data_IF_637607698295
#
_entry.id   IF_637607698295
#
_cell.length_a   1.000
_cell.length_b   1.000
_cell.length_c   1.000
_cell.angle_alpha   90.00
_cell.angle_beta   90.00
_cell.angle_gamma   90.00
#
_symmetry.space_group_name_H-M   'P 1'
#
loop_
_entity.id
_entity.type
_entity.pdbx_description
1 polymer ?
#
# COMPACT_ATOMS: atom_id res chain seq x y z
N UNK A 1 -20.66 14.19 8.90
CA UNK A 1 -21.35 12.86 8.87
C UNK A 1 -21.41 11.32 9.82
N UNK A 2 -20.59 10.57 10.06
CA UNK A 2 -20.25 9.43 11.18
C UNK A 2 -21.04 9.87 12.43
N UNK A 3 -21.25 10.95 12.78
CA UNK A 3 -21.68 11.10 14.61
C UNK A 3 -23.31 11.30 14.37
N UNK A 4 -23.91 11.81 13.22
CA UNK A 4 -25.24 12.28 12.65
C UNK A 4 -26.07 10.93 12.47
N UNK A 5 -25.37 10.58 11.06
CA UNK A 5 -26.15 9.46 10.67
C UNK A 5 -26.24 8.05 11.34
N UNK A 6 -27.37 7.79 12.16
CA UNK A 6 -27.18 6.47 13.36
C UNK A 6 -28.25 5.78 12.91
N UNK A 7 -29.10 5.70 11.82
CA UNK A 7 -29.99 4.67 11.15
C UNK A 7 -29.66 4.52 10.27
N UNK A 8 -29.66 3.44 9.02
CA UNK A 8 -29.76 3.29 7.70
C UNK A 8 -30.80 4.39 7.02
N UNK A 9 -29.68 5.15 6.01
CA UNK A 9 -30.84 5.98 4.99
C UNK A 9 -31.96 4.97 3.93
N UNK A 10 -32.93 5.66 3.93
CA UNK A 10 -34.09 5.21 3.22
C UNK A 10 -33.45 4.12 1.68
N UNK A 11 -32.10 4.58 1.19
CA UNK A 11 -32.07 4.47 -0.29
C UNK A 11 -31.26 3.46 -0.30
N UNK A 12 -30.44 3.10 1.17
CA UNK A 12 -29.83 1.82 1.63
C UNK A 12 -30.41 0.58 2.73
N UNK A 13 -31.39 1.30 2.67
CA UNK A 13 -32.52 -0.43 3.46
C UNK A 13 -32.53 -1.42 1.98
N UNK A 14 -32.07 -2.62 2.77
CA UNK A 14 -32.13 -4.17 2.51
C UNK A 14 -30.84 -4.27 1.43
N UNK A 15 -30.10 -2.79 1.91
CA UNK A 15 -28.19 -3.52 1.25
C UNK A 15 -27.75 -3.76 2.48
N UNK A 16 -27.56 -3.07 3.51
CA UNK A 16 -26.78 -3.39 4.73
C UNK A 16 -27.59 -3.78 5.40
N UNK A 17 -27.41 -4.39 6.60
CA UNK A 17 -28.07 -4.83 8.17
C UNK A 17 -27.85 -3.66 9.11
N UNK A 18 -28.47 -3.47 10.25
CA UNK A 18 -28.06 -2.34 10.77
C UNK A 18 -26.97 -2.58 11.62
N UNK A 19 -26.58 -3.93 12.19
CA UNK A 19 -25.60 -3.93 12.86
C UNK A 19 -24.09 -3.55 12.29
N UNK A 20 -24.14 -4.39 10.66
CA UNK A 20 -22.87 -3.85 9.64
C UNK A 20 -22.81 -2.30 9.77
N UNK A 21 -24.09 -1.13 9.21
CA UNK A 21 -23.76 -0.32 9.75
C UNK A 21 -23.33 0.55 10.63
N UNK A 22 -23.90 -0.02 11.99
CA UNK A 22 -23.11 0.70 12.96
C UNK A 22 -21.64 -0.20 13.03
N UNK A 23 -21.51 -1.10 12.77
CA UNK A 23 -20.01 -1.02 12.95
C UNK A 23 -19.02 -0.43 12.04
N UNK A 24 -19.49 -0.48 10.76
CA UNK A 24 -18.67 0.25 9.82
C UNK A 24 -18.75 1.75 10.16
N UNK A 25 -19.60 2.29 10.45
CA UNK A 25 -19.68 3.51 10.78
C UNK A 25 -19.20 3.98 12.15
N UNK A 26 -18.58 2.84 13.16
CA UNK A 26 -18.38 3.51 14.20
C UNK A 26 -16.53 3.22 13.96
N UNK A 27 -16.28 2.04 12.96
CA UNK A 27 -14.79 1.62 12.66
C UNK A 27 -14.50 3.31 11.82
N UNK A 28 -15.15 4.02 11.22
CA UNK A 28 -14.73 5.49 10.09
C UNK A 28 -15.26 6.25 11.24
N UNK A 29 -15.45 6.30 12.23
CA UNK A 29 -15.83 7.70 13.56
C UNK A 29 -14.26 7.32 14.22
N UNK A 30 -13.64 6.30 14.20
CA UNK A 30 -12.32 5.94 15.03
C UNK A 30 -11.36 6.44 14.09
N UNK A 31 -11.32 6.31 12.80
CA UNK A 31 -10.22 6.26 11.46
C UNK A 31 -10.35 7.83 11.70
N UNK A 32 -11.39 8.61 11.64
CA UNK A 32 -11.51 10.10 10.89
C UNK A 32 -11.22 11.00 12.41
N UNK A 33 -11.52 10.30 13.87
CA UNK A 33 -10.81 11.30 14.78
C UNK A 33 -9.25 11.16 15.06
N UNK A 34 -9.24 9.76 14.63
CA UNK A 34 -7.48 9.59 14.25
C UNK A 34 -6.75 10.18 13.51
N UNK A 35 -7.03 10.46 12.60
CA UNK A 35 -6.59 10.95 11.22
C UNK A 35 -6.65 12.91 11.69
N UNK A 36 -7.67 13.19 11.70
CA UNK A 36 -7.57 14.08 12.30
C UNK A 36 -6.61 14.46 13.77
N UNK A 37 -6.38 14.16 14.78
CA UNK A 37 -5.05 13.96 14.92
C UNK A 37 -3.86 14.25 14.69
N UNK A 38 -3.54 13.07 14.11
CA UNK A 38 -2.45 12.89 13.28
C UNK A 38 -2.52 14.16 11.89
N UNK A 39 -3.59 14.75 11.83
CA UNK A 39 -3.01 16.13 10.77
C UNK A 39 -2.51 17.09 11.66
N UNK A 40 -3.79 17.47 12.77
CA UNK A 40 -3.30 18.64 13.31
C UNK A 40 -1.69 18.21 14.08
N UNK A 41 -1.19 17.58 14.30
CA UNK A 41 -0.07 17.25 14.99
C UNK A 41 1.28 17.57 13.48
N UNK A 42 0.92 16.70 12.57
CA UNK A 42 1.45 16.50 11.41
C UNK A 42 2.08 18.21 11.21
N UNK A 43 0.93 18.84 11.12
CA UNK A 43 0.95 20.64 11.05
C UNK A 43 1.52 21.59 11.96
N UNK A 44 1.22 20.89 13.03
CA UNK A 44 2.16 21.60 14.18
C UNK A 44 3.44 21.40 14.09
N UNK A 45 3.76 20.32 13.66
CA UNK A 45 5.68 19.52 14.06
C UNK A 45 6.00 19.81 12.54
N UNK A 46 5.66 20.11 11.46
CA UNK A 46 6.29 20.94 10.54
C UNK A 46 6.48 22.33 10.65
N UNK A 47 5.07 22.73 10.82
CA UNK A 47 5.13 24.44 11.49
C UNK A 47 6.59 24.63 12.31
N UNK A 48 6.47 23.93 13.32
CA UNK A 48 7.92 24.06 14.28
C UNK A 48 9.01 23.38 13.76
N UNK A 49 9.27 22.75 12.67
CA UNK A 49 10.78 22.53 11.65
C UNK A 49 11.02 23.87 11.30
N UNK A 50 9.88 23.94 10.38
CA UNK A 50 10.46 25.70 9.99
C UNK A 50 10.46 26.43 10.22
N UNK A 51 9.98 27.13 11.44
CA UNK A 51 9.88 28.67 12.38
C UNK A 51 11.12 28.41 13.45
N UNK A 52 11.49 26.91 13.90
CA UNK A 52 12.88 26.68 14.24
C UNK A 52 13.95 26.25 13.86
N UNK A 53 13.78 26.43 11.89
CA UNK A 53 15.18 26.35 11.31
C UNK A 53 15.61 24.65 11.75
N UNK A 54 14.36 24.13 11.46
CA UNK A 54 14.93 22.29 11.69
C UNK A 54 15.33 21.86 10.70
N UNK A 55 15.44 22.33 9.56
CA UNK A 55 15.82 21.83 7.69
C UNK A 55 17.69 22.15 7.82
N UNK A 56 17.53 23.78 8.30
CA UNK A 56 18.81 23.75 8.59
C UNK A 56 20.29 22.69 9.51
N UNK A 57 19.52 22.54 10.61
CA UNK A 57 20.04 21.68 11.68
C UNK A 57 19.91 20.50 11.23
N UNK A 58 19.03 19.95 10.55
CA UNK A 58 19.37 18.48 10.34
C UNK A 58 20.23 18.74 9.07
N UNK A 59 20.79 19.21 7.96
CA UNK A 59 21.60 19.70 6.83
C UNK A 59 22.68 19.68 7.58
N UNK A 60 23.19 20.53 8.81
CA UNK A 60 24.56 20.76 9.60
C UNK A 60 24.86 19.74 10.13
N UNK A 61 23.85 19.03 10.78
CA UNK A 61 23.86 17.12 11.43
C UNK A 61 24.79 16.20 10.21
N UNK A 62 24.07 16.85 9.45
CA UNK A 62 24.38 15.30 8.00
C UNK A 62 25.67 15.88 7.54
N UNK A 63 25.89 17.14 7.80
CA UNK A 63 27.38 17.40 7.41
C UNK A 63 28.29 17.21 8.31
N UNK A 64 28.12 17.00 9.79
CA UNK A 64 29.20 17.04 10.81
C UNK A 64 29.30 15.44 10.51
N UNK A 65 28.26 14.56 10.68
CA UNK A 65 28.76 13.22 10.14
C UNK A 65 29.53 12.36 9.06
N UNK A 66 29.26 13.18 7.90
CA UNK A 66 29.94 13.14 6.29
C UNK A 66 31.74 13.45 7.32
N UNK A 67 31.26 14.19 7.34
CA UNK A 67 33.01 14.90 8.07
C UNK A 67 33.65 14.28 8.79
N UNK A 68 32.74 13.31 9.96
CA UNK A 68 33.97 12.35 10.24
C UNK A 68 33.65 11.35 9.81
N UNK A 69 33.39 11.07 8.94
CA UNK A 69 33.93 10.13 7.52
C UNK A 69 35.00 10.18 6.71
N UNK A 70 35.05 11.41 7.21
CA UNK A 70 36.63 12.43 6.13
C UNK A 70 36.18 13.21 4.86
N UNK A 71 34.55 12.91 4.83
CA UNK A 71 33.91 13.87 3.35
C UNK A 71 33.39 14.58 3.61
N UNK A 72 34.28 16.46 3.37
CA UNK A 72 33.75 17.57 3.68
C UNK A 72 32.61 18.23 2.86
N UNK A 73 33.28 19.28 2.85
CA UNK A 73 31.74 20.60 2.63
C UNK A 73 31.67 20.42 0.87
N UNK A 74 32.69 19.99 0.55
CA UNK A 74 32.98 19.35 -0.89
C UNK A 74 32.19 18.55 -1.75
N UNK A 75 31.68 17.73 -0.43
CA UNK A 75 31.43 16.36 -1.22
C UNK A 75 30.07 16.45 -1.03
N UNK A 76 29.22 17.71 -1.71
CA UNK A 76 27.58 18.18 -1.18
C UNK A 76 26.35 16.95 -1.85
N UNK A 77 27.05 15.78 -2.73
CA UNK A 77 26.18 14.96 -3.18
C UNK A 77 26.61 13.54 -1.72
N UNK A 78 27.21 13.81 -0.79
CA UNK A 78 27.51 12.81 0.14
C UNK A 78 26.61 13.35 1.34
N UNK A 79 26.71 14.60 1.26
CA UNK A 79 26.19 15.65 2.22
C UNK A 79 24.21 15.00 2.30
N UNK A 80 23.93 15.38 1.13
CA UNK A 80 22.79 15.59 0.90
C UNK A 80 22.08 13.75 0.52
N UNK A 81 22.73 12.77 0.49
CA UNK A 81 22.45 12.05 0.44
C UNK A 81 22.23 11.16 1.93
N UNK A 82 23.66 11.88 2.82
CA UNK A 82 23.35 11.23 4.56
C UNK A 82 22.00 12.10 4.90
N UNK A 83 21.68 13.09 4.15
CA UNK A 83 20.27 14.21 4.48
C UNK A 83 19.49 13.57 4.83
N UNK A 84 19.29 12.98 3.25
CA UNK A 84 17.80 12.28 3.33
C UNK A 84 17.71 11.19 3.62
N UNK A 85 18.97 10.26 4.31
CA UNK A 85 18.87 8.93 4.59
C UNK A 85 18.77 9.28 6.54
N UNK A 86 19.25 10.51 7.14
CA UNK A 86 19.25 10.81 8.27
C UNK A 86 17.52 11.40 8.82
N UNK A 87 17.11 11.99 7.41
CA UNK A 87 15.79 12.79 7.78
C UNK A 87 14.89 11.69 7.53
N UNK A 88 14.96 10.89 6.79
CA UNK A 88 13.92 9.30 6.82
C UNK A 88 14.05 9.09 7.85
N UNK A 89 14.94 8.71 8.63
CA UNK A 89 15.20 7.53 9.69
C UNK A 89 14.46 8.25 10.70
N UNK A 90 14.79 9.65 11.09
CA UNK A 90 14.44 10.24 11.99
C UNK A 90 12.38 10.69 12.07
N UNK A 91 12.20 10.31 10.48
CA UNK A 91 10.52 10.88 10.08
C UNK A 91 10.13 9.09 10.41
N UNK A 92 10.78 8.10 9.99
CA UNK A 92 10.21 6.67 10.12
C UNK A 92 9.66 6.46 12.19
N UNK A 93 10.89 7.42 13.20
CA UNK A 93 10.87 7.02 14.45
C UNK A 93 9.67 7.88 14.85
N UNK A 94 9.80 8.93 14.84
CA UNK A 94 8.36 10.21 14.62
C UNK A 94 7.40 9.16 13.95
N UNK A 95 7.11 8.67 12.91
CA UNK A 95 5.31 7.72 12.59
C UNK A 95 4.99 6.79 13.13
N UNK A 96 6.23 6.10 14.61
CA UNK A 96 6.14 4.80 14.50
C UNK A 96 5.26 4.70 15.41
N UNK A 97 4.98 5.95 16.43
CA UNK A 97 3.60 5.62 17.32
C UNK A 97 2.60 6.23 16.91
N UNK A 98 2.05 6.71 15.61
CA UNK A 98 0.71 6.63 15.49
C UNK A 98 0.78 5.33 14.19
N UNK A 99 1.99 4.56 13.54
CA UNK A 99 1.37 3.77 12.76
C UNK A 99 1.31 2.12 13.67
N UNK A 100 1.83 2.26 14.80
CA UNK A 100 1.35 1.70 16.01
C UNK A 100 0.11 1.40 16.79
N UNK A 101 -0.42 2.77 16.67
CA UNK A 101 -2.02 2.78 17.27
C UNK A 101 -2.78 2.47 16.33
N UNK A 102 -2.65 3.07 15.16
CA UNK A 102 -3.65 3.29 13.62
C UNK A 102 -3.48 1.33 14.09
N UNK A 103 -2.55 0.47 13.75
CA UNK A 103 -2.60 -1.17 13.52
C UNK A 103 -2.85 -2.02 14.88
N UNK A 104 -2.44 -1.62 15.50
CA UNK A 104 -2.53 -2.43 17.00
C UNK A 104 -3.15 -2.04 18.10
N UNK A 105 -4.32 -0.53 17.74
CA UNK A 105 -5.65 0.01 18.52
C UNK A 105 -6.43 0.23 17.69
N UNK A 106 -6.26 0.64 16.66
CA UNK A 106 -7.53 1.06 15.52
C UNK A 106 -8.42 -0.17 14.78
N UNK A 107 -6.83 -0.70 14.29
CA UNK A 107 -7.18 -1.98 13.48
C UNK A 107 -7.69 -3.40 14.03
N UNK A 108 -6.92 -3.49 15.26
CA UNK A 108 -7.63 -5.00 16.06
C UNK A 108 -8.64 -4.17 16.69
N UNK A 109 -9.35 -3.22 17.00
CA UNK A 109 -10.48 -3.27 18.10
C UNK A 109 -11.50 -3.57 16.74
N UNK A 110 -11.06 -3.32 15.16
CA UNK A 110 -12.43 -3.27 14.72
C UNK A 110 -12.23 -4.78 13.83
N UNK A 111 -10.90 -5.70 14.63
CA UNK A 111 -11.40 -7.07 13.87
C UNK A 111 -9.96 -7.02 12.88
N UNK A 112 -9.59 -6.07 12.11
CA UNK A 112 -9.14 -6.15 10.71
C UNK A 112 -7.34 -6.47 10.58
N UNK A 113 -6.85 -5.94 12.19
CA UNK A 113 -5.45 -6.69 12.11
C UNK A 113 -5.58 -8.04 12.70
N UNK A 114 -4.34 -8.44 11.93
CA UNK A 114 -3.74 -10.45 11.67
C UNK A 114 -2.22 -9.98 12.18
N UNK A 115 -1.81 -9.18 11.95
CA UNK A 115 -0.02 -8.87 11.89
C UNK A 115 0.55 -9.26 13.67
N UNK A 116 1.57 -9.51 13.87
CA UNK A 116 1.68 -9.75 14.74
C UNK A 116 3.18 -8.17 15.35
N UNK A 117 3.72 -8.00 16.48
CA UNK A 117 4.45 -7.08 16.29
C UNK A 117 5.90 -7.17 16.12
N UNK A 118 5.93 -8.64 16.32
CA UNK A 118 7.05 -9.19 15.73
C UNK A 118 7.58 -9.29 14.19
N UNK A 119 6.51 -9.60 13.36
CA UNK A 119 6.40 -9.30 12.04
C UNK A 119 6.34 -8.13 11.84
N UNK A 120 5.14 -7.10 12.34
CA UNK A 120 5.15 -5.53 11.96
C UNK A 120 6.76 -4.53 11.95
N UNK A 121 7.35 -4.99 12.96
CA UNK A 121 8.74 -4.30 12.89
C UNK A 121 9.77 -4.68 11.77
N UNK A 122 9.80 -6.24 11.51
CA UNK A 122 10.45 -7.01 10.98
C UNK A 122 10.19 -6.25 9.09
N UNK A 123 8.96 -6.18 8.86
CA UNK A 123 8.39 -5.92 7.67
C UNK A 123 8.49 -4.35 7.45
N UNK A 124 8.75 -3.18 8.54
CA UNK A 124 8.85 -2.25 8.50
C UNK A 124 10.35 -1.74 8.02
N UNK A 125 11.51 -2.46 9.09
CA UNK A 125 12.38 -2.35 8.79
C UNK A 125 13.07 -2.74 7.34
N UNK A 126 12.61 -4.13 6.52
CA UNK A 126 12.33 -4.45 5.86
C UNK A 126 12.34 -3.29 4.55
N UNK A 127 10.91 -2.78 4.84
CA UNK A 127 10.78 -1.74 3.86
C UNK A 127 11.57 -0.45 3.92
N UNK A 128 11.82 -0.05 5.08
CA UNK A 128 12.77 0.96 5.24
C UNK A 128 13.87 0.68 4.30
N UNK A 129 14.70 -0.47 4.44
CA UNK A 129 16.17 -0.68 4.07
C UNK A 129 15.77 -0.74 2.69
N UNK A 130 15.13 -1.50 1.85
CA UNK A 130 14.68 -1.44 0.27
C UNK A 130 14.53 -0.03 -0.27
N UNK A 131 13.16 0.63 0.22
CA UNK A 131 13.14 1.90 -0.26
C UNK A 131 14.24 3.01 -0.48
N UNK A 132 14.93 2.65 1.10
CA UNK A 132 16.75 3.54 1.02
C UNK A 132 17.41 2.70 -0.26
N UNK A 133 18.06 1.81 -0.22
CA UNK A 133 18.39 1.32 -1.32
C UNK A 133 18.37 1.88 -3.01
N UNK A 134 16.73 1.75 -3.00
CA UNK A 134 16.56 2.43 -4.48
C UNK A 134 16.60 3.57 -3.98
N UNK A 135 15.68 4.67 -3.40
CA UNK A 135 15.96 6.18 -3.18
C UNK A 135 17.24 6.95 -3.30
N UNK A 136 17.86 6.48 -2.33
CA UNK A 136 19.37 7.09 -2.34
C UNK A 136 20.26 7.25 -3.46
N UNK A 137 20.81 5.77 -4.31
CA UNK A 137 20.95 5.74 -5.97
C UNK A 137 20.89 7.45 -6.98
N UNK A 138 18.85 7.00 -6.75
CA UNK A 138 17.96 7.58 -7.54
C UNK A 138 18.30 9.08 -7.36
N UNK A 139 18.38 10.13 -5.58
CA UNK A 139 18.85 10.70 -5.39
C UNK A 139 20.41 11.52 -5.75
N UNK A 140 21.41 10.53 -5.62
CA UNK A 140 22.67 11.05 -6.36
C UNK A 140 22.39 11.25 -7.63
N UNK A 141 21.91 10.27 -8.36
CA UNK A 141 21.99 10.40 -9.70
C UNK A 141 21.31 11.65 -10.28
N UNK A 142 19.73 12.11 -9.89
CA UNK A 142 19.30 13.46 -9.52
C UNK A 142 20.15 14.30 -9.58
N UNK A 143 20.95 14.09 -7.91
CA UNK A 143 21.60 15.63 -8.09
C UNK A 143 22.78 15.83 -8.78
N UNK A 144 23.63 15.24 -9.39
CA UNK A 144 24.39 14.90 -10.39
C UNK A 144 24.11 15.43 -11.95
N UNK A 145 22.74 15.17 -12.09
CA UNK A 145 22.09 15.62 -13.65
C UNK A 145 21.99 16.61 -13.55
N UNK A 146 21.37 17.38 -12.20
CA UNK A 146 21.02 19.31 -11.86
C UNK A 146 22.85 19.56 -12.16
N UNK A 147 23.98 18.82 -11.63
CA UNK A 147 25.04 19.84 -11.39
C UNK A 147 25.95 20.03 -12.77
N UNK A 148 25.17 18.83 -13.78
CA UNK A 148 26.07 18.48 -15.10
C UNK A 148 25.40 19.43 -15.95
N UNK A 149 24.22 19.55 -16.38
CA UNK A 149 22.80 19.53 -17.01
C UNK A 149 23.24 21.23 -17.49
N UNK A 150 23.38 21.85 -17.27
CA UNK A 150 23.56 22.91 -17.42
C UNK A 150 22.28 24.02 -17.63
N UNK A 151 22.04 24.88 -18.06
CA UNK A 151 20.94 25.61 -18.75
C UNK A 151 19.02 24.88 -18.66
N UNK A 152 19.30 23.45 -19.43
CA UNK A 152 18.37 22.79 -19.77
C UNK A 152 18.73 21.59 -18.95
N UNK A 153 19.21 21.70 -17.82
CA UNK A 153 18.91 20.38 -16.79
C UNK A 153 17.75 19.80 -16.50
N UNK A 154 16.53 20.66 -16.67
CA UNK A 154 14.93 19.94 -16.55
C UNK A 154 14.92 19.22 -17.73
N UNK A 155 15.37 19.14 -18.89
CA UNK A 155 14.39 18.07 -19.99
C UNK A 155 15.08 17.35 -19.56
N UNK A 156 16.65 17.14 -19.75
CA UNK A 156 17.48 15.85 -19.18
C UNK A 156 16.09 14.86 -17.85
N UNK A 157 16.66 15.59 -16.79
CA UNK A 157 15.63 15.23 -15.64
C UNK A 157 14.77 14.92 -15.70
N UNK A 158 13.81 15.42 -16.11
CA UNK A 158 12.56 15.17 -16.33
C UNK A 158 12.27 13.64 -17.45
N UNK A 159 13.03 13.45 -18.73
CA UNK A 159 13.03 12.65 -18.95
C UNK A 159 13.77 11.30 -18.60
N UNK A 160 14.78 11.53 -17.37
CA UNK A 160 15.60 10.55 -16.55
C UNK A 160 14.43 10.26 -15.48
N UNK A 161 13.58 11.20 -15.17
CA UNK A 161 12.86 10.60 -14.49
C UNK A 161 11.33 9.84 -15.18
N UNK A 162 10.72 10.40 -16.08
CA UNK A 162 9.96 9.61 -17.12
C UNK A 162 10.47 8.04 -17.07
N UNK A 163 11.76 7.78 -17.93
CA UNK A 163 12.71 6.47 -17.97
C UNK A 163 12.72 5.67 -16.93
N UNK A 164 13.21 6.44 -15.68
CA UNK A 164 13.07 5.64 -13.82
C UNK A 164 11.44 5.32 -13.89
N UNK A 165 10.54 6.21 -13.93
CA UNK A 165 9.15 5.46 -13.69
C UNK A 165 8.63 4.69 -14.02
N UNK A 166 8.75 4.42 -15.49
CA UNK A 166 8.42 2.95 -16.41
C UNK A 166 9.30 2.34 -15.86
N UNK A 167 10.50 2.53 -15.63
CA UNK A 167 11.31 0.75 -15.20
C UNK A 167 10.97 0.36 -13.84
N UNK A 168 10.68 1.51 -12.90
CA UNK A 168 10.24 1.21 -11.78
C UNK A 168 8.84 0.61 -11.44
N UNK A 169 7.96 1.12 -12.28
CA UNK A 169 6.71 0.54 -12.87
C UNK A 169 6.99 -0.61 -13.20
N UNK A 170 7.39 -1.31 -13.96
CA UNK A 170 8.14 -2.77 -14.71
C UNK A 170 8.30 -3.67 -13.27
N UNK A 171 9.52 -3.05 -12.72
CA UNK A 171 10.58 -3.62 -11.42
C UNK A 171 9.78 -3.89 -10.38
N UNK A 172 8.74 -3.47 -9.90
CA UNK A 172 8.43 -3.22 -8.73
C UNK A 172 7.45 -4.48 -8.39
N UNK A 173 6.39 -4.66 -9.47
CA UNK A 173 5.74 -5.96 -8.94
C UNK A 173 6.72 -7.59 -9.14
N UNK A 174 7.49 -7.24 -10.06
CA UNK A 174 8.22 -8.44 -10.27
C UNK A 174 9.31 -9.27 -8.61
N UNK A 175 9.79 -7.71 -8.68
CA UNK A 175 11.24 -8.04 -7.57
C UNK A 175 10.64 -7.33 -6.26
N UNK A 176 9.95 -6.19 -6.57
CA UNK A 176 9.99 -5.62 -4.77
C UNK A 176 8.88 -5.70 -4.50
N UNK A 177 7.79 -6.18 -4.92
CA UNK A 177 6.35 -6.46 -4.17
C UNK A 177 6.81 -7.85 -3.88
N UNK A 178 7.22 -8.82 -4.44
CA UNK A 178 7.81 -10.51 -3.27
C UNK A 178 8.40 -10.82 -2.41
N UNK A 179 9.63 -9.76 -2.22
CA UNK A 179 10.15 -9.58 -1.28
C UNK A 179 9.23 -9.15 -0.01
N UNK A 180 7.68 -8.34 0.14
CA UNK A 180 7.13 -8.49 1.01
C UNK A 180 6.22 -9.36 1.68
N UNK A 181 5.55 -10.13 0.30
CA UNK A 181 4.12 -10.78 0.45
C UNK A 181 4.63 -11.77 -0.65
N UNK A 182 3.90 -13.09 -0.32
CA UNK A 182 3.82 -14.13 -0.93
C UNK A 182 2.60 -13.97 -1.73
N UNK A 183 3.55 -14.13 -3.42
CA UNK A 183 2.41 -14.62 -4.49
C UNK A 183 2.48 -15.93 -4.70
N UNK A 184 1.62 -16.53 -5.24
CA UNK A 184 0.90 -17.81 -5.70
C UNK A 184 0.72 -17.84 -7.08
N UNK A 185 0.72 -18.48 -7.78
CA UNK A 185 -0.11 -18.72 -9.11
C UNK A 185 -1.60 -19.19 -8.81
N UNK A 186 -2.73 -18.80 -9.21
CA UNK A 186 -4.20 -18.62 -8.79
C UNK A 186 -4.19 -20.59 -9.53
N UNK A 187 -4.89 -20.90 -8.39
CA UNK A 187 -4.96 -22.90 -8.69
C UNK A 187 -5.74 -23.05 -9.70
N UNK A 188 -5.83 -23.96 -10.88
CA UNK A 188 -6.47 -24.45 -11.46
C UNK A 188 -8.23 -24.92 -10.65
N UNK A 189 -8.75 -24.18 -11.64
CA UNK A 189 -10.26 -24.30 -11.30
C UNK A 189 -11.52 -23.69 -12.16
N UNK A 190 -12.27 -23.24 -11.47
CA UNK A 190 -14.01 -22.44 -12.20
C UNK A 190 -13.37 -20.98 -12.91
N UNK A 191 -13.26 -20.65 -11.33
CA UNK A 191 -12.72 -18.82 -11.48
C UNK A 191 -12.09 -18.78 -12.55
N UNK A 192 -10.65 -19.56 -12.35
CA UNK A 192 -8.95 -19.09 -13.49
C UNK A 192 -9.85 -19.56 -14.66
N UNK A 193 -10.71 -20.07 -15.13
CA UNK A 193 -11.31 -20.68 -16.49
C UNK A 193 -11.98 -19.45 -17.10
N UNK A 194 -12.61 -19.04 -16.45
CA UNK A 194 -13.66 -17.73 -16.19
C UNK A 194 -12.81 -16.48 -15.97
N UNK A 195 -11.57 -16.35 -15.65
CA UNK A 195 -10.94 -15.39 -15.74
C UNK A 195 -10.45 -14.89 -17.06
N UNK A 196 -9.84 -16.40 -17.20
CA UNK A 196 -8.72 -16.21 -19.11
C UNK A 196 -10.10 -15.86 -19.83
N UNK A 197 -10.99 -16.77 -19.75
CA UNK A 197 -12.14 -16.18 -20.59
C UNK A 197 -12.74 -14.56 -20.74
N UNK A 198 -12.87 -14.24 -19.47
CA UNK A 198 -13.34 -12.87 -19.71
C UNK A 198 -12.14 -11.79 -20.06
N UNK A 199 -10.67 -12.30 -19.44
CA UNK A 199 -9.26 -11.82 -20.59
C UNK A 199 -9.88 -11.63 -21.89
N UNK A 200 -9.89 -12.85 -22.53
CA UNK A 200 -10.00 -13.16 -23.84
C UNK A 200 -11.16 -12.62 -24.96
N UNK A 201 -12.14 -11.99 -24.05
CA UNK A 201 -13.34 -11.67 -24.38
C UNK A 201 -13.28 -9.98 -25.00
N UNK A 202 -12.24 -9.56 -23.97
CA UNK A 202 -11.82 -7.98 -24.42
C UNK A 202 -10.38 -7.81 -24.85
N UNK A 203 -9.72 -9.02 -25.62
CA UNK A 203 -8.07 -8.87 -25.96
C UNK A 203 -7.39 -8.09 -24.74
N UNK A 204 -7.43 -8.84 -23.64
CA UNK A 204 -6.50 -8.21 -22.39
C UNK A 204 -5.64 -9.65 -22.50
N UNK A 205 -3.99 -8.72 -22.56
CA UNK A 205 -3.27 -9.66 -22.64
C UNK A 205 -2.49 -10.42 -21.36
N UNK A 206 -3.40 -11.13 -20.72
CA UNK A 206 -3.07 -11.71 -19.85
C UNK A 206 -1.96 -12.93 -19.36
N UNK A 207 -0.88 -12.89 -18.93
CA UNK A 207 0.16 -13.58 -18.96
C UNK A 207 0.40 -14.70 -17.61
N UNK A 208 -0.34 -13.68 -16.28
CA UNK A 208 -0.42 -14.63 -14.78
C UNK A 208 -1.28 -14.15 -14.51
N UNK A 209 -1.61 -15.15 -13.47
CA UNK A 209 -3.12 -14.87 -12.60
C UNK A 209 -2.29 -15.73 -11.44
N UNK A 210 -2.18 -14.41 -10.21
CA UNK A 210 -1.45 -14.49 -8.93
C UNK A 210 -2.64 -14.54 -7.77
N UNK A 211 -2.24 -15.20 -6.79
CA UNK A 211 -3.04 -14.93 -5.28
C UNK A 211 -1.99 -14.22 -4.58
N UNK A 212 -2.31 -13.15 -3.68
CA UNK A 212 -1.66 -12.70 -2.47
C UNK A 212 -1.70 -12.81 -1.60
N UNK A 213 -1.09 -13.00 -0.67
CA UNK A 213 -1.17 -13.32 0.58
C UNK A 213 -1.76 -12.40 1.63
N UNK A 214 -2.83 -11.47 1.47
CA UNK A 214 -2.95 -10.38 2.02
C UNK A 214 -3.56 -10.64 3.86
N UNK A 215 -4.15 -11.91 3.56
CA UNK A 215 -4.54 -12.26 5.31
C UNK A 215 -3.63 -12.40 6.50
N UNK A 216 -2.38 -12.22 6.03
CA UNK A 216 -1.30 -12.20 6.83
C UNK A 216 -0.80 -10.92 7.82
N UNK A 217 -1.35 -9.93 7.07
CA UNK A 217 -1.62 -8.50 7.13
C UNK A 217 -2.85 -7.64 8.06
N UNK A 218 -3.53 -8.14 7.23
CA UNK A 218 -5.36 -7.53 7.62
C UNK A 218 -6.65 -8.70 6.79
N UNK A 219 -7.13 -8.02 7.57
CA UNK A 219 -8.58 -9.05 6.45
C UNK A 219 -9.15 -8.10 5.40
N UNK A 220 -8.55 -7.14 4.96
CA UNK A 220 -8.86 -5.91 3.64
C UNK A 220 -9.18 -6.64 2.64
N UNK A 221 -10.08 -6.73 1.92
CA UNK A 221 -9.78 -7.64 0.09
C UNK A 221 -9.74 -6.22 -0.76
N UNK A 222 -8.52 -7.12 -1.80
CA UNK A 222 -8.64 -6.12 -2.92
C UNK A 222 -8.13 -6.97 -4.12
N UNK A 223 -8.41 -6.23 -5.27
CA UNK A 223 -7.96 -6.97 -7.00
C UNK A 223 -7.35 -5.54 -7.29
N UNK A 224 -6.20 -6.44 -8.26
CA UNK A 224 -5.48 -5.03 -9.24
C UNK A 224 -4.97 -5.86 -10.11
N UNK A 225 -4.79 -5.30 -11.36
CA UNK A 225 -3.41 -5.88 -12.31
C UNK A 225 -2.51 -4.67 -12.59
N UNK A 226 -1.26 -4.79 -13.09
CA UNK A 226 -0.59 -4.34 -13.71
C UNK A 226 -0.04 -5.02 -14.90
N UNK A 227 1.34 -4.73 -15.26
CA UNK A 227 2.59 -4.67 -16.16
C UNK A 227 2.23 -3.95 -17.45
N UNK A 228 3.26 -3.84 -18.19
CA UNK A 228 3.94 -3.36 -19.31
C UNK A 228 3.42 -3.80 -20.87
N UNK A 229 2.87 -3.19 -21.40
CA UNK A 229 2.46 -3.43 -22.81
C UNK A 229 2.05 -5.10 -22.71
N UNK A 230 2.44 -5.96 -23.36
CA UNK A 230 1.70 -7.62 -23.61
C UNK A 230 1.93 -8.71 -22.67
N UNK A 231 2.81 -8.11 -21.55
CA UNK A 231 2.63 -8.83 -20.34
C UNK A 231 2.17 -8.07 -18.91
N UNK A 232 0.85 -8.19 -19.26
CA UNK A 232 -0.31 -7.89 -17.92
C UNK A 232 -0.76 -9.45 -17.31
N UNK A 233 -0.56 -8.85 -16.19
CA UNK A 233 -0.81 -9.73 -14.64
C UNK A 233 -1.85 -9.63 -13.97
N UNK A 234 -2.65 -10.25 -13.65
CA UNK A 234 -3.92 -9.93 -12.25
C UNK A 234 -3.22 -10.28 -10.99
N UNK A 235 -3.70 -9.56 -10.09
CA UNK A 235 -3.66 -10.02 -8.62
C UNK A 235 -4.57 -10.00 -7.70
N UNK A 236 -5.00 -11.35 -7.34
CA UNK A 236 -6.34 -11.40 -6.02
C UNK A 236 -5.46 -11.53 -4.92
N UNK A 237 -6.58 -10.70 -3.56
CA UNK A 237 -5.82 -10.75 -2.56
C UNK A 237 -7.11 -12.39 -1.87
N UNK A 238 -5.97 -12.94 -1.32
CA UNK A 238 -6.95 -14.61 -0.22
C UNK A 238 -8.05 -13.75 -0.05
N UNK A 239 -8.13 -12.57 0.84
CA UNK A 239 -8.74 -12.36 1.38
C UNK A 239 -10.74 -12.10 0.67
N UNK A 240 -10.38 -11.80 -0.34
CA UNK A 240 -11.26 -11.36 -1.69
C UNK A 240 -11.82 -12.86 -1.82
N UNK A 241 -11.57 -14.20 -1.68
CA UNK A 241 -12.01 -15.12 -2.35
C UNK A 241 -12.65 -16.01 -1.18
N UNK A 242 -13.58 -16.25 -1.00
CA UNK A 242 -14.49 -16.43 0.40
C UNK A 242 -14.36 -18.44 0.08
N UNK A 243 -13.61 -18.94 -1.19
CA UNK A 243 -13.06 -20.36 -0.98
C UNK A 243 -11.80 -20.69 -0.68
N UNK A 244 -10.80 -19.31 -0.79
CA UNK A 244 -9.59 -19.70 -0.90
C UNK A 244 -8.48 -18.53 0.61
N UNK A 245 -9.56 -18.21 1.55
CA UNK A 245 -9.06 -17.30 2.00
C UNK A 245 -9.35 -18.14 3.59
N UNK A 246 -7.79 -18.11 4.25
CA UNK A 246 -7.63 -19.09 5.13
C UNK A 246 -7.77 -18.25 6.49
N UNK A 247 -8.85 -16.91 6.37
CA UNK A 247 -9.50 -17.24 7.82
C UNK A 247 -10.94 -17.37 7.69
N UNK A 248 -11.20 -18.05 6.91
CA UNK A 248 -13.03 -19.14 6.65
C UNK A 248 -12.54 -20.07 7.21
N UNK A 249 -11.13 -20.56 7.14
CA UNK A 249 -10.65 -21.98 7.35
C UNK A 249 -10.30 -22.13 8.56
N UNK A 250 -9.92 -21.25 9.13
CA UNK A 250 -9.53 -21.21 10.73
C UNK A 250 -10.97 -21.06 11.69
N UNK A 251 -12.00 -20.59 10.96
CA UNK A 251 -13.36 -20.60 11.99
C UNK A 251 -14.13 -22.13 11.81
N UNK A 252 -13.84 -22.62 10.33
CA UNK A 252 -14.65 -24.06 10.30
C UNK A 252 -13.96 -24.83 11.33
N UNK A 253 -12.39 -24.88 11.51
CA UNK A 253 -11.71 -25.72 12.60
C UNK A 253 -12.06 -25.99 14.07
N UNK A 254 -11.90 -23.91 14.24
CA UNK A 254 -12.32 -23.72 15.58
C UNK A 254 -13.77 -24.39 16.38
N UNK A 255 -14.49 -24.66 15.21
CA UNK A 255 -16.23 -24.79 15.63
C UNK A 255 -16.33 -26.85 16.07
N UNK A 256 -15.32 -27.50 15.17
CA UNK A 256 -15.28 -28.97 15.75
C UNK A 256 -15.13 -29.14 17.45
N UNK A 257 -14.15 -28.37 17.71
CA UNK A 257 -13.60 -28.59 19.52
C UNK A 257 -14.59 -28.16 20.37
N UNK A 258 -15.46 -27.27 19.96
CA UNK A 258 -16.40 -26.56 20.86
C UNK A 258 -18.09 -26.45 20.75
N UNK A 259 -18.36 -27.61 20.50
CA UNK A 259 -19.67 -28.17 20.47
C UNK A 259 -21.05 -27.78 21.01
N UNK A 260 -20.96 -26.57 22.40
CA UNK A 260 -21.65 -25.94 22.96
C UNK A 260 -22.24 -24.66 23.02
N UNK A 261 -22.21 -23.96 21.81
CA UNK A 261 -23.21 -22.91 22.12
C UNK A 261 -23.98 -22.80 20.47
N UNK A 262 -25.41 -22.32 20.81
CA UNK A 262 -26.57 -22.17 20.05
C UNK A 262 -26.05 -20.92 18.67
N UNK A 263 -25.95 -21.57 17.23
CA UNK A 263 -26.73 -20.89 16.34
C UNK A 263 -26.55 -19.22 16.42
N UNK A 264 -25.16 -19.23 16.00
CA UNK A 264 -25.01 -18.11 14.48
C UNK A 264 -24.17 -18.57 13.30
N UNK A 265 -24.05 -18.76 12.64
CA UNK A 265 -23.66 -19.31 11.36
C UNK A 265 -22.38 -17.80 11.58
N UNK A 266 -21.01 -17.79 11.22
CA UNK A 266 -20.45 -16.92 11.12
C UNK A 266 -19.99 -16.48 9.95
N UNK A 267 -20.58 -15.07 9.08
CA UNK A 267 -20.49 -14.52 8.12
C UNK A 267 -19.57 -14.87 7.57
N UNK A 268 -19.14 -15.90 6.56
CA UNK A 268 -17.58 -15.66 5.77
C UNK A 268 -17.22 -14.31 4.94
N UNK A 269 -15.89 -14.41 5.18
CA UNK A 269 -15.47 -13.22 4.56
C UNK A 269 -15.19 -13.67 2.94
N UNK A 270 -15.05 -12.55 2.36
CA UNK A 270 -14.89 -12.71 0.95
C UNK A 270 -16.15 -13.04 -0.44
N UNK A 271 -15.49 -13.03 -1.40
CA UNK A 271 -16.94 -12.79 -2.33
C UNK A 271 -16.81 -14.12 -3.26
N UNK A 272 -18.04 -14.03 -3.86
CA UNK A 272 -17.78 -15.57 -4.54
C UNK A 272 -17.39 -15.32 -6.01
N UNK A 273 -17.76 -16.41 -7.01
CA UNK A 273 -16.63 -16.71 -8.15
C UNK A 273 -16.99 -15.05 -9.00
N UNK A 274 -18.58 -15.16 -9.09
CA UNK A 274 -19.57 -14.21 -9.66
C UNK A 274 -18.96 -13.27 -9.09
N UNK A 275 -19.10 -12.55 -8.15
CA UNK A 275 -18.83 -11.19 -7.59
C UNK A 275 -16.91 -10.81 -7.59
N UNK A 276 -16.48 -11.97 -8.25
CA UNK A 276 -14.59 -11.72 -8.44
C UNK A 276 -14.63 -11.17 -9.56
N UNK A 277 -15.49 -11.98 -10.69
CA UNK A 277 -15.52 -11.77 -11.97
C UNK A 277 -16.06 -10.44 -12.09
N UNK A 278 -17.28 -9.94 -11.69
CA UNK A 278 -17.72 -8.65 -11.87
C UNK A 278 -16.82 -7.32 -11.75
N UNK A 279 -15.78 -8.18 -10.34
CA UNK A 279 -14.73 -6.81 -9.28
C UNK A 279 -13.69 -7.07 -10.50
N UNK A 280 -13.36 -8.05 -11.25
CA UNK A 280 -12.56 -8.28 -12.23
C UNK A 280 -12.79 -7.61 -13.92
N UNK A 281 -14.01 -7.25 -13.98
CA UNK A 281 -14.37 -6.70 -15.13
C UNK A 281 -14.54 -5.32 -14.76
N UNK A 282 -14.98 -4.71 -13.81
CA UNK A 282 -14.68 -3.19 -13.48
C UNK A 282 -13.18 -3.11 -13.87
N UNK A 283 -11.99 -3.81 -13.09
CA UNK A 283 -10.92 -3.11 -13.01
C UNK A 283 -9.88 -3.28 -14.55
N UNK A 284 -10.74 -4.53 -15.27
CA UNK A 284 -10.42 -4.46 -16.45
C UNK A 284 -11.31 -2.96 -17.70
N UNK A 285 -11.87 -2.83 -17.06
CA UNK A 285 -12.77 -1.70 -17.73
C UNK A 285 -11.61 -0.30 -17.59
N UNK A 286 -10.55 -0.08 -16.35
CA UNK A 286 -10.23 0.87 -16.27
C UNK A 286 -8.53 1.22 -17.57
N UNK A 287 -8.69 -0.54 -17.99
CA UNK A 287 -7.45 -0.77 -18.89
C UNK A 287 -8.43 -0.82 -20.30
N UNK A 288 -9.61 -0.73 -20.79
CA UNK A 288 -10.13 -0.90 -21.79
C UNK A 288 -9.86 0.43 -21.98
N UNK A 289 -10.24 1.45 -21.10
CA UNK A 289 -10.71 3.07 -21.35
C UNK A 289 -9.21 3.82 -21.16
N UNK A 290 -7.98 3.37 -21.01
CA UNK A 290 -6.65 3.75 -21.19
C UNK A 290 -6.65 4.34 -19.68
N UNK A 291 -7.07 4.53 -18.64
CA UNK A 291 -7.30 5.20 -17.70
C UNK A 291 -5.89 5.32 -17.04
N UNK A 292 -5.08 4.37 -17.29
CA UNK A 292 -3.64 3.96 -16.53
C UNK A 292 -2.74 5.30 -17.28
N UNK A 293 -2.96 4.69 -18.79
CA UNK A 293 -1.86 6.08 -19.60
C UNK A 293 -3.01 7.69 -19.41
N UNK A 294 -3.44 7.67 -19.44
CA UNK A 294 -4.26 9.08 -19.33
C UNK A 294 -3.83 9.15 -18.13
N UNK A 295 -3.33 8.45 -16.86
CA UNK A 295 -2.93 9.20 -15.34
C UNK A 295 -1.38 9.03 -15.80
N UNK A 296 -0.77 8.40 -16.29
CA UNK A 296 1.11 8.41 -16.77
C UNK A 296 1.57 9.79 -17.57
N UNK A 297 0.44 10.10 -18.36
CA UNK A 297 0.14 11.86 -19.20
C UNK A 297 0.20 12.38 -18.33
N UNK A 298 -0.72 12.45 -17.52
CA UNK A 298 -0.95 13.56 -16.33
C UNK A 298 0.12 14.10 -15.21
N UNK A 299 0.96 12.68 -15.27
CA UNK A 299 1.51 12.76 -13.98
C UNK A 299 3.38 12.93 -14.16
N UNK A 300 3.50 13.15 -15.88
CA UNK A 300 4.40 13.29 -16.35
C UNK A 300 4.39 15.11 -16.82
#
# INVERSE_FOLDING_TARGET
>A
MYKNTKSIPPELAGVIDQTTFNKSRLYNLDKSKFNLICSLYDQLFQTAVLVFGGIPLLWSLSGRVTGYFGYGREHEVTQTVAFALIGAFITTIIDLPWSLYSTFVIEERHGFNKETIGFFFKDKTKKFIVMQAIALPILACIIHIVKIGGDYFFIILWAFCVALSLILMTVYADYIAPMFDKFTPLPEGTLRTRIEELAKSIDFPLKKLYVVEGSKRSAHSNAYFYGFYKNKRIVLFDTLMEDYTPLNKKEDESKDDDKNEKEKTPQKTGCNNDEILAVLAHELGHWKLNHILKNLVIVQ
#
